data_IF_490273507679
#
_entry.id   IF_490273507679
#
_cell.length_a   1.000
_cell.length_b   1.000
_cell.length_c   1.000
_cell.angle_alpha   90.00
_cell.angle_beta   90.00
_cell.angle_gamma   90.00
#
_symmetry.space_group_name_H-M   'P 1'
#
loop_
_entity.id
_entity.type
_entity.pdbx_description
1 polymer ?
#
# COMPACT_ATOMS: atom_id res chain seq x y z
N UNK A 1 39.06 -7.37 9.39
CA UNK A 1 37.99 -6.89 9.28
C UNK A 1 36.89 -7.27 8.24
N UNK A 2 35.94 -7.76 9.10
CA UNK A 2 34.93 -8.72 7.92
C UNK A 2 33.90 -7.90 7.29
N UNK A 3 33.80 -7.05 5.88
CA UNK A 3 32.92 -6.13 5.57
C UNK A 3 31.64 -6.68 5.28
N UNK A 4 30.99 -6.82 7.29
CA UNK A 4 29.40 -6.92 7.00
C UNK A 4 28.50 -6.21 6.25
N UNK A 5 27.93 -6.51 5.45
CA UNK A 5 27.04 -5.79 4.48
C UNK A 5 25.99 -6.24 5.15
N UNK A 6 24.56 -5.49 5.53
CA UNK A 6 23.11 -5.81 5.90
C UNK A 6 22.57 -6.42 5.18
N UNK A 7 21.52 -7.73 4.85
CA UNK A 7 21.15 -8.72 4.31
C UNK A 7 19.35 -7.89 3.72
N UNK A 8 19.38 -6.66 5.11
CA UNK A 8 18.12 -5.55 4.67
C UNK A 8 18.55 -4.99 3.70
N UNK A 9 19.72 -4.16 3.37
CA UNK A 9 20.66 -3.49 2.47
C UNK A 9 20.37 -4.33 1.02
N UNK A 10 20.98 -5.27 0.52
CA UNK A 10 20.57 -5.98 -0.19
C UNK A 10 18.80 -6.38 -0.89
N UNK A 11 18.31 -6.43 0.28
CA UNK A 11 16.71 -6.69 -0.06
C UNK A 11 16.34 -5.21 -0.47
N UNK A 12 16.65 -3.95 -0.32
CA UNK A 12 16.26 -2.72 -0.46
C UNK A 12 16.53 -2.73 -1.99
N UNK A 13 17.97 -2.85 -2.07
CA UNK A 13 18.33 -2.55 -3.77
C UNK A 13 17.90 -3.87 -4.60
N UNK A 14 17.52 -4.39 -4.22
CA UNK A 14 16.99 -5.16 -5.08
C UNK A 14 15.42 -5.00 -5.40
N UNK A 15 14.96 -4.81 -4.44
CA UNK A 15 13.18 -4.33 -4.79
C UNK A 15 13.19 -2.66 -5.78
N UNK A 16 14.42 -2.10 -5.21
CA UNK A 16 14.33 -0.75 -6.12
C UNK A 16 15.08 -1.15 -7.68
N UNK A 17 16.09 -2.09 -7.94
CA UNK A 17 16.13 -2.21 -9.38
C UNK A 17 14.95 -3.37 -10.06
N UNK A 18 14.17 -4.15 -9.13
CA UNK A 18 13.09 -4.80 -9.84
C UNK A 18 12.28 -3.37 -10.17
N UNK A 19 11.80 -2.57 -9.74
CA UNK A 19 10.73 -1.39 -9.67
C UNK A 19 10.97 -0.87 -10.97
N UNK A 20 12.49 -0.17 -10.88
CA UNK A 20 13.11 0.65 -12.07
C UNK A 20 12.83 -0.60 -13.13
N UNK A 21 13.47 -1.40 -13.31
CA UNK A 21 13.19 -2.62 -14.73
C UNK A 21 11.80 -2.67 -15.20
N UNK A 22 10.84 -2.88 -13.90
CA UNK A 22 9.24 -3.27 -14.36
C UNK A 22 8.80 -2.16 -14.60
N UNK A 23 8.85 -0.80 -14.17
CA UNK A 23 8.54 0.41 -14.97
C UNK A 23 9.25 1.00 -16.34
N UNK A 24 10.64 0.60 -16.64
CA UNK A 24 10.96 0.99 -17.66
C UNK A 24 10.45 0.19 -18.69
N UNK A 25 10.11 -1.45 -18.67
CA UNK A 25 9.75 -2.34 -19.36
C UNK A 25 8.37 -2.30 -19.17
N UNK A 26 7.50 -1.62 -18.54
CA UNK A 26 6.07 -0.80 -18.49
C UNK A 26 6.06 0.26 -19.47
N UNK A 27 6.74 0.91 -19.71
CA UNK A 27 6.56 2.22 -20.25
C UNK A 27 7.20 1.94 -21.84
N UNK A 28 8.31 1.43 -22.39
CA UNK A 28 8.58 0.86 -23.72
C UNK A 28 7.60 0.00 -24.77
N UNK A 29 6.71 -1.26 -23.45
CA UNK A 29 5.98 -1.66 -24.00
C UNK A 29 4.34 -1.34 -24.25
N UNK A 30 3.94 -0.08 -23.33
CA UNK A 30 2.47 0.32 -23.10
C UNK A 30 2.50 1.41 -23.51
N UNK A 31 1.75 1.99 -24.65
CA UNK A 31 1.53 3.36 -24.99
C UNK A 31 0.13 3.93 -24.17
N UNK A 32 0.59 5.11 -23.73
CA UNK A 32 -0.13 5.58 -22.88
C UNK A 32 -1.91 6.09 -24.22
N UNK A 33 -2.39 6.52 -24.61
CA UNK A 33 -3.01 6.06 -25.75
C UNK A 33 -4.22 4.56 -25.97
N UNK A 34 -3.45 3.59 -25.65
CA UNK A 34 -4.09 2.13 -25.90
C UNK A 34 -4.05 1.53 -24.15
N UNK A 35 -4.00 2.37 -23.15
CA UNK A 35 -3.96 1.70 -22.30
C UNK A 35 -5.42 1.17 -21.96
N UNK A 36 -5.50 -0.36 -21.35
CA UNK A 36 -6.55 -0.88 -21.42
C UNK A 36 -7.04 -1.04 -19.85
N UNK A 37 -7.76 -1.25 -19.52
CA UNK A 37 -8.17 -1.37 -17.45
C UNK A 37 -7.34 -2.44 -17.22
N UNK A 38 -6.76 -3.31 -17.51
CA UNK A 38 -6.23 -4.34 -17.54
C UNK A 38 -4.39 -3.31 -17.00
N UNK A 39 -3.86 -2.97 -17.85
CA UNK A 39 -2.64 -2.32 -17.65
C UNK A 39 -2.96 -1.35 -16.45
N UNK A 40 -3.98 -0.95 -16.62
CA UNK A 40 -4.42 0.52 -15.45
C UNK A 40 -4.48 -0.50 -14.11
N UNK A 41 -4.54 -1.50 -13.56
CA UNK A 41 -3.92 -2.71 -12.30
C UNK A 41 -2.95 -2.53 -12.49
N UNK A 42 -2.17 -3.11 -13.68
CA UNK A 42 -0.63 -3.15 -13.50
C UNK A 42 -0.26 -1.75 -12.86
N UNK A 43 -0.66 -0.34 -13.42
CA UNK A 43 -0.17 0.84 -12.92
C UNK A 43 -0.43 1.04 -11.21
N UNK A 44 -1.24 0.13 -11.08
CA UNK A 44 -1.75 0.23 -9.33
C UNK A 44 -1.27 -0.52 -8.22
N UNK A 45 -0.38 -1.66 -9.32
CA UNK A 45 0.62 -2.35 -8.47
C UNK A 45 1.86 -1.69 -8.78
N UNK A 46 2.28 -1.16 -9.63
CA UNK A 46 3.42 -0.22 -9.27
C UNK A 46 3.49 0.82 -8.49
N UNK A 47 2.35 1.64 -7.95
CA UNK A 47 2.01 2.61 -7.49
C UNK A 47 2.20 1.77 -5.53
N UNK A 48 2.05 0.71 -5.72
CA UNK A 48 1.80 -0.09 -4.77
C UNK A 48 3.07 -0.58 -3.90
N UNK A 49 3.94 -1.07 -5.06
CA UNK A 49 5.47 -1.15 -5.45
C UNK A 49 6.32 -0.05 -4.80
N UNK A 50 5.96 1.12 -5.14
CA UNK A 50 7.07 2.13 -4.81
C UNK A 50 7.32 2.30 -3.31
N UNK A 51 5.83 1.87 -2.38
CA UNK A 51 6.05 2.14 -0.99
C UNK A 51 7.00 0.78 -0.50
N UNK A 52 7.22 -0.11 -1.18
CA UNK A 52 8.27 -0.91 -0.59
C UNK A 52 9.58 -0.68 -0.77
N UNK A 53 10.18 0.15 -1.93
CA UNK A 53 11.09 0.42 -2.60
C UNK A 53 12.12 1.33 -1.62
N UNK A 54 13.24 1.91 -1.65
CA UNK A 54 14.06 3.32 -0.85
C UNK A 54 13.39 4.56 -0.59
N UNK A 55 12.36 4.38 -1.77
CA UNK A 55 12.17 5.91 -2.37
C UNK A 55 13.55 6.99 -2.57
N UNK A 56 14.39 6.23 -2.66
CA UNK A 56 15.54 6.90 -3.68
C UNK A 56 14.90 7.87 -5.07
N UNK A 57 16.16 9.32 -5.25
CA UNK A 57 15.43 10.26 -6.14
C UNK A 57 15.11 9.58 -7.38
N UNK A 58 15.58 8.44 -7.75
CA UNK A 58 15.29 7.49 -9.22
C UNK A 58 13.64 6.73 -9.44
N UNK A 59 13.60 6.27 -8.07
CA UNK A 59 12.71 5.76 -7.75
C UNK A 59 11.01 6.62 -7.84
N UNK A 60 11.36 7.67 -7.15
CA UNK A 60 11.13 9.24 -7.29
C UNK A 60 10.56 9.28 -8.56
N UNK A 61 11.53 9.75 -9.55
CA UNK A 61 11.32 10.13 -10.73
C UNK A 61 10.78 8.88 -11.95
N UNK A 62 10.84 7.93 -11.66
CA UNK A 62 9.97 6.87 -12.06
C UNK A 62 8.73 6.91 -11.95
N UNK A 63 8.42 7.60 -10.94
CA UNK A 63 6.93 7.79 -10.35
C UNK A 63 6.28 8.68 -10.80
N UNK A 64 6.64 10.10 -11.00
CA UNK A 64 6.40 10.96 -11.69
C UNK A 64 6.39 11.31 -13.51
N UNK A 65 7.21 9.97 -13.95
CA UNK A 65 7.37 10.24 -15.61
C UNK A 65 6.19 8.83 -15.48
N UNK A 66 5.71 8.15 -14.72
CA UNK A 66 4.17 7.21 -14.74
C UNK A 66 3.24 7.78 -14.72
N UNK A 67 3.07 8.99 -13.66
CA UNK A 67 2.27 10.07 -13.48
C UNK A 67 2.13 11.02 -14.95
N UNK A 68 3.28 11.41 -15.49
CA UNK A 68 2.98 12.17 -16.38
C UNK A 68 2.59 11.68 -17.74
N UNK A 69 2.69 10.22 -18.20
CA UNK A 69 2.49 9.53 -19.31
C UNK A 69 1.24 9.23 -18.91
N UNK A 70 0.63 8.68 -17.61
CA UNK A 70 -0.63 8.05 -17.64
C UNK A 70 -1.39 8.13 -16.68
N UNK A 71 -1.18 9.51 -16.27
CA UNK A 71 -2.10 9.91 -15.35
C UNK A 71 -2.58 9.07 -13.90
N UNK A 72 -1.66 8.93 -13.23
CA UNK A 72 -1.89 8.33 -11.78
C UNK A 72 -3.20 8.92 -10.65
N UNK A 73 -3.70 9.90 -11.50
CA UNK A 73 -4.89 10.81 -10.51
C UNK A 73 -5.79 9.28 -10.18
N UNK A 74 -6.16 9.10 -8.47
CA UNK A 74 -7.35 8.07 -8.06
C UNK A 74 -6.43 7.06 -7.78
N UNK A 75 -5.38 6.37 -8.78
CA UNK A 75 -4.49 5.54 -8.12
C UNK A 75 -3.27 6.07 -6.91
N UNK A 76 -2.62 7.06 -6.64
CA UNK A 76 -1.97 8.04 -6.21
C UNK A 76 -2.31 9.29 -5.33
N UNK A 77 -2.03 9.35 -4.41
CA UNK A 77 -2.68 10.81 -3.48
C UNK A 77 -1.97 11.76 -4.06
N UNK A 78 -2.57 12.86 -4.62
CA UNK A 78 -2.13 14.18 -4.91
C UNK A 78 -0.70 14.67 -4.01
N UNK A 79 -1.17 14.65 -3.05
CA UNK A 79 -0.34 15.55 -2.11
C UNK A 79 1.07 14.54 -1.84
N UNK A 80 1.13 13.02 -2.11
CA UNK A 80 2.13 12.45 -2.38
C UNK A 80 3.06 12.88 -3.98
N UNK A 81 2.43 13.01 -4.58
CA UNK A 81 2.90 12.94 -6.40
C UNK A 81 3.75 14.39 -6.16
N UNK A 82 2.83 15.77 -4.98
CA UNK A 82 3.28 17.20 -5.28
C UNK A 82 4.66 17.13 -4.43
N UNK A 83 4.44 15.71 -2.83
CA UNK A 83 5.64 16.35 -2.57
C UNK A 83 6.67 15.80 -3.02
N UNK A 84 6.81 14.77 -4.04
CA UNK A 84 7.38 14.15 -5.07
C UNK A 84 8.19 15.14 -5.81
N UNK A 85 7.54 15.65 -6.48
CA UNK A 85 7.97 16.95 -7.73
C UNK A 85 8.49 17.92 -6.58
N UNK A 86 7.99 18.26 -5.15
CA UNK A 86 9.22 19.57 -4.91
C UNK A 86 10.33 19.03 -4.40
N UNK A 87 10.54 17.50 -4.02
CA UNK A 87 11.59 16.75 -3.58
C UNK A 87 12.61 16.68 -4.61
N UNK A 88 12.41 16.70 -6.11
CA UNK A 88 13.23 15.87 -6.98
C UNK A 88 13.83 17.70 -7.19
N UNK A 89 13.03 18.88 -7.55
CA UNK A 89 13.03 20.42 -7.56
C UNK A 89 14.10 20.39 -6.51
N UNK A 90 14.27 20.60 -5.56
CA UNK A 90 15.12 20.34 -4.56
C UNK A 90 16.58 20.57 -5.21
N UNK A 91 16.29 18.84 -5.13
CA UNK A 91 17.71 18.46 -5.80
C UNK A 91 18.11 18.86 -6.49
N UNK A 92 17.46 19.08 -8.02
CA UNK A 92 18.21 19.16 -9.11
C UNK A 92 18.91 21.18 -8.84
N UNK A 93 18.12 21.71 -8.15
CA UNK A 93 18.37 23.17 -7.82
C UNK A 93 19.55 23.45 -7.05
N UNK A 94 19.64 22.48 -5.96
CA UNK A 94 20.58 22.23 -5.21
C UNK A 94 22.31 21.33 -5.92
N UNK A 95 21.96 20.68 -6.86
CA UNK A 95 22.71 19.62 -7.76
C UNK A 95 23.83 20.86 -8.46
N UNK A 96 23.05 22.02 -9.30
CA UNK A 96 23.34 23.21 -10.39
C UNK A 96 24.32 23.63 -9.54
N UNK A 97 24.11 24.27 -7.60
CA UNK A 97 24.48 24.97 -7.76
C UNK A 97 26.22 24.94 -6.82
N UNK A 98 26.20 23.51 -6.63
CA UNK A 98 27.56 22.98 -6.42
C UNK A 98 28.45 22.65 -7.65
N UNK A 99 28.11 22.58 -9.33
CA UNK A 99 28.64 22.58 -10.46
C UNK A 99 29.45 23.56 -10.97
N UNK A 100 29.16 24.80 -10.46
CA UNK A 100 29.61 26.61 -11.05
C UNK A 100 30.61 26.76 -10.16
N UNK A 101 31.40 26.43 -9.57
CA UNK A 101 32.26 27.03 -8.97
C UNK A 101 33.96 26.91 -9.95
N UNK A 102 33.95 27.85 -10.47
CA UNK A 102 34.86 28.09 -11.06
C UNK A 102 35.88 27.75 -10.64
N UNK A 103 37.27 26.98 -10.32
CA UNK A 103 38.07 26.39 -9.89
C UNK A 103 38.85 28.02 -9.74
N UNK A 104 39.09 28.77 -8.64
CA UNK A 104 40.39 29.86 -8.60
C UNK A 104 40.75 29.91 -6.87
N UNK A 105 42.07 29.58 -7.27
CA UNK A 105 43.07 29.85 -6.03
C UNK A 105 42.23 30.38 -4.48
N UNK A 106 42.66 29.25 -3.86
CA UNK A 106 42.86 29.80 -2.18
C UNK A 106 44.01 30.58 -2.00
N UNK A 107 43.46 31.46 -1.10
CA UNK A 107 43.79 31.66 0.40
C UNK A 107 42.46 32.15 0.79
N UNK A 108 42.64 31.49 2.60
CA UNK A 108 42.40 32.12 4.04
C UNK A 108 40.96 31.82 4.35
N UNK A 109 40.44 30.40 4.87
CA UNK A 109 39.96 30.25 5.89
C UNK A 109 39.71 31.11 6.74
N UNK A 110 38.54 32.09 7.24
CA UNK A 110 38.40 32.56 8.91
C UNK A 110 37.34 31.74 9.77
N UNK A 111 37.27 31.20 10.59
CA UNK A 111 36.27 30.79 11.86
C UNK A 111 35.08 31.11 11.93
N UNK A 112 34.36 29.44 12.22
CA UNK A 112 33.36 29.26 12.60
C UNK A 112 32.28 30.55 13.50
N UNK A 113 31.14 30.44 13.14
CA UNK A 113 30.03 30.83 14.68
C UNK A 113 28.99 30.86 14.38
N UNK A 114 27.32 30.62 14.67
CA UNK A 114 26.71 29.54 15.17
C UNK A 114 25.33 29.66 14.74
N UNK A 115 24.66 28.16 14.88
CA UNK A 115 23.40 27.67 14.74
C UNK A 115 22.56 29.04 15.74
N UNK A 116 21.41 29.48 15.05
CA UNK A 116 20.49 29.89 15.31
C UNK A 116 19.30 29.00 14.66
N UNK A 117 18.45 28.28 15.89
CA UNK A 117 17.21 27.47 16.01
C UNK A 117 16.38 28.44 15.98
N UNK A 118 15.54 29.09 14.62
CA UNK A 118 14.32 30.03 14.78
C UNK A 118 12.97 28.13 14.34
N UNK A 119 12.01 28.26 15.75
CA UNK A 119 11.23 27.52 16.00
C UNK A 119 9.91 28.63 15.17
N UNK A 120 9.35 28.26 13.89
CA UNK A 120 8.05 28.67 13.42
C UNK A 120 7.04 27.83 13.60
N UNK A 121 6.17 28.26 14.11
CA UNK A 121 4.86 27.69 14.91
C UNK A 121 3.86 28.32 13.57
N UNK A 122 3.52 27.42 12.49
CA UNK A 122 2.43 27.76 12.04
C UNK A 122 1.19 27.58 12.63
N UNK A 123 0.27 28.79 12.72
CA UNK A 123 -1.00 28.82 12.85
C UNK A 123 -1.76 28.26 11.30
N UNK A 124 -3.09 27.74 11.56
CA UNK A 124 -3.71 27.21 10.80
C UNK A 124 -5.09 28.13 10.09
N UNK A 125 -5.77 27.49 9.28
CA UNK A 125 -7.01 28.19 8.61
C UNK A 125 -7.15 27.02 8.11
N UNK A 126 -8.80 26.69 8.83
CA UNK A 126 -10.09 26.19 8.07
C UNK A 126 -10.64 26.63 7.29
N UNK A 127 -11.71 25.90 6.23
CA UNK A 127 -12.45 26.07 5.58
C UNK A 127 -13.43 25.60 6.22
N UNK A 128 -14.61 26.39 6.15
CA UNK A 128 -16.48 25.28 6.78
C UNK A 128 -17.10 24.68 5.56
N UNK A 129 -18.07 24.38 6.00
CA UNK A 129 -18.89 23.29 5.15
C UNK A 129 -19.49 24.53 4.27
N UNK A 130 -20.06 23.84 2.85
CA UNK A 130 -21.46 24.42 2.24
C UNK A 130 -21.87 23.48 1.20
N UNK A 131 -23.50 23.14 1.81
CA UNK A 131 -23.96 22.62 0.50
C UNK A 131 -24.55 21.11 0.12
N UNK A 132 -25.28 20.43 0.47
CA UNK A 132 -25.74 19.44 0.27
C UNK A 132 -27.01 19.66 -1.13
N UNK A 133 -26.72 18.59 -2.09
CA UNK A 133 -27.58 18.46 -3.85
C UNK A 133 -28.52 16.99 -3.39
N UNK A 134 -29.43 17.65 -3.74
CA UNK A 134 -30.89 16.84 -3.94
C UNK A 134 -30.66 15.71 -5.03
N UNK A 135 -31.06 14.23 -5.27
CA UNK A 135 -30.99 13.16 -5.88
C UNK A 135 -32.07 13.56 -7.08
N UNK A 136 -31.57 12.98 -7.93
CA UNK A 136 -32.43 13.18 -9.64
C UNK A 136 -32.51 11.58 -10.30
N UNK A 137 -33.58 11.11 -10.55
CA UNK A 137 -33.45 9.78 -11.27
C UNK A 137 -33.09 9.72 -12.64
N UNK A 138 -32.62 8.61 -12.93
CA UNK A 138 -32.92 7.73 -14.09
C UNK A 138 -31.66 7.98 -15.25
N UNK A 139 -31.22 7.31 -15.05
CA UNK A 139 -30.14 7.03 -16.38
C UNK A 139 -29.35 5.18 -15.65
N UNK A 140 -29.39 4.53 -16.32
CA UNK A 140 -29.28 2.96 -16.35
C UNK A 140 -27.86 2.81 -17.20
N UNK A 141 -26.37 3.15 -16.93
CA UNK A 141 -25.68 2.49 -17.79
C UNK A 141 -25.68 1.00 -17.91
N UNK A 142 -25.86 0.51 -19.15
CA UNK A 142 -25.36 -0.88 -19.58
C UNK A 142 -24.17 -1.20 -18.99
N UNK A 143 -23.85 -2.05 -17.95
CA UNK A 143 -23.06 -2.91 -17.44
C UNK A 143 -21.93 -3.75 -18.62
N UNK A 144 -21.07 -2.84 -19.32
CA UNK A 144 -20.36 -2.99 -19.62
C UNK A 144 -19.14 -3.86 -18.99
N UNK A 145 -19.55 -5.37 -18.61
CA UNK A 145 -18.38 -6.02 -17.79
C UNK A 145 -16.72 -6.27 -18.51
N UNK A 146 -16.63 -5.62 -18.34
CA UNK A 146 -15.19 -5.65 -18.32
C UNK A 146 -14.48 -6.40 -17.08
N UNK A 147 -14.49 -7.39 -17.64
CA UNK A 147 -13.98 -8.89 -16.84
C UNK A 147 -13.03 -8.97 -16.20
N UNK A 148 -12.54 -7.93 -15.16
CA UNK A 148 -12.06 -7.73 -13.92
C UNK A 148 -11.32 -9.25 -14.18
N UNK A 149 -10.21 -10.12 -13.92
CA UNK A 149 -9.80 -11.20 -13.49
C UNK A 149 -10.18 -11.51 -11.82
N UNK A 150 -11.31 -12.42 -12.31
CA UNK A 150 -12.34 -12.53 -11.10
C UNK A 150 -10.94 -13.71 -10.60
N UNK A 151 -10.46 -13.95 -9.14
CA UNK A 151 -9.79 -14.76 -8.19
C UNK A 151 -10.49 -15.63 -8.05
N UNK A 152 -12.13 -15.68 -8.35
CA UNK A 152 -12.56 -17.11 -7.94
C UNK A 152 -13.46 -17.37 -9.30
N UNK A 153 -13.59 -18.98 -9.17
CA UNK A 153 -14.55 -19.30 -10.28
C UNK A 153 -15.96 -18.84 -10.48
N UNK A 154 -16.33 -18.68 -12.38
CA UNK A 154 -17.35 -18.37 -12.41
C UNK A 154 -18.69 -19.22 -11.91
N UNK A 155 -19.82 -18.26 -10.77
CA UNK A 155 -20.71 -18.87 -10.01
C UNK A 155 -20.35 -19.41 -8.82
N UNK A 156 -19.26 -18.90 -8.16
CA UNK A 156 -18.77 -18.90 -6.59
C UNK A 156 -20.19 -18.54 -5.88
N UNK A 157 -20.74 -19.48 -5.65
CA UNK A 157 -21.87 -19.99 -4.34
C UNK A 157 -21.43 -19.48 -3.16
N UNK A 158 -21.82 -19.22 -2.63
CA UNK A 158 -21.39 -17.59 -0.88
C UNK A 158 -22.10 -19.38 -0.11
N UNK A 159 -20.92 -20.41 -0.16
CA UNK A 159 -20.58 -21.56 0.82
C UNK A 159 -19.46 -21.61 1.57
N UNK A 160 -19.91 -21.28 3.08
CA UNK A 160 -19.48 -21.37 3.95
C UNK A 160 -19.40 -22.48 5.01
N UNK A 161 -18.75 -23.84 4.73
CA UNK A 161 -18.87 -24.57 5.38
C UNK A 161 -18.41 -24.50 6.79
N UNK A 162 -17.44 -23.97 6.79
CA UNK A 162 -16.45 -23.69 7.81
C UNK A 162 -17.41 -23.18 9.25
N UNK A 163 -17.73 -23.65 10.37
CA UNK A 163 -18.66 -22.76 11.49
C UNK A 163 -17.80 -21.85 11.81
N UNK A 164 -18.70 -20.79 12.59
CA UNK A 164 -17.92 -19.65 13.27
C UNK A 164 -17.04 -20.12 14.06
N UNK A 165 -16.57 -20.94 14.43
CA UNK A 165 -15.16 -21.28 14.96
C UNK A 165 -15.11 -22.86 14.78
N UNK A 166 -14.39 -23.33 13.57
CA UNK A 166 -13.94 -24.97 13.98
C UNK A 166 -12.82 -25.25 14.39
N UNK A 167 -12.11 -25.98 15.16
CA UNK A 167 -10.75 -25.72 15.67
C UNK A 167 -9.91 -26.25 15.00
N UNK A 168 -10.47 -27.14 13.56
CA UNK A 168 -9.09 -27.94 12.80
C UNK A 168 -8.91 -27.33 12.01
N UNK A 169 -9.00 -25.48 11.67
CA UNK A 169 -8.59 -24.36 11.07
C UNK A 169 -8.09 -23.03 11.25
N UNK A 170 -7.77 -22.46 10.52
CA UNK A 170 -7.29 -21.24 10.35
C UNK A 170 -7.60 -20.25 9.23
N UNK A 171 -7.90 -19.30 9.07
CA UNK A 171 -7.94 -18.25 8.00
C UNK A 171 -6.66 -17.88 7.79
N UNK A 172 -5.55 -17.97 7.12
CA UNK A 172 -3.98 -17.43 6.82
C UNK A 172 -4.69 -15.82 6.30
N UNK A 173 -3.63 -14.87 6.82
CA UNK A 173 -3.94 -13.67 6.28
C UNK A 173 -2.80 -13.65 4.92
N UNK A 174 -3.60 -13.17 3.97
CA UNK A 174 -2.40 -12.86 2.96
C UNK A 174 -1.57 -12.17 2.66
N UNK A 175 -1.60 -10.94 3.72
CA UNK A 175 -0.28 -9.80 3.58
C UNK A 175 0.25 -10.26 5.07
N UNK A 176 0.53 -10.96 6.13
CA UNK A 176 1.09 -10.82 7.47
C UNK A 176 1.54 -12.64 7.42
N UNK A 177 0.35 -13.31 6.71
CA UNK A 177 0.73 -15.22 6.82
C UNK A 177 0.31 -15.60 8.38
N UNK A 178 -0.31 -14.88 9.20
CA UNK A 178 -1.00 -14.80 10.44
C UNK A 178 -2.17 -15.43 10.46
N UNK A 179 -2.43 -17.07 10.81
CA UNK A 179 -3.28 -18.03 11.14
C UNK A 179 -4.71 -17.35 12.23
N UNK A 180 -5.85 -17.13 12.11
CA UNK A 180 -6.72 -16.81 12.54
C UNK A 180 -8.07 -17.96 12.80
N UNK A 181 -8.01 -18.18 13.86
CA UNK A 181 -9.73 -19.10 14.00
C UNK A 181 -10.78 -18.79 13.49
N UNK A 182 -11.01 -17.32 14.29
CA UNK A 182 -12.56 -16.88 14.34
C UNK A 182 -12.82 -15.63 12.94
N UNK A 183 -13.48 -15.81 12.61
CA UNK A 183 -13.95 -15.54 10.99
C UNK A 183 -14.31 -14.33 11.48
N UNK A 184 -15.38 -13.61 12.53
CA UNK A 184 -15.17 -12.59 13.11
C UNK A 184 -14.08 -11.84 13.50
N UNK A 185 -13.08 -12.22 13.96
CA UNK A 185 -11.38 -11.74 13.90
C UNK A 185 -10.42 -11.40 12.52
N UNK A 186 -11.15 -12.61 11.71
CA UNK A 186 -10.22 -12.44 10.32
C UNK A 186 -10.88 -11.38 9.99
N UNK A 187 -12.04 -11.25 9.68
CA UNK A 187 -12.56 -10.14 8.91
C UNK A 187 -11.92 -8.45 9.85
N UNK A 188 -12.00 -8.70 10.81
CA UNK A 188 -12.02 -7.20 11.53
C UNK A 188 -9.71 -7.58 11.28
N UNK A 189 -9.21 -8.27 11.17
CA UNK A 189 -8.07 -8.08 11.22
C UNK A 189 -7.73 -7.56 10.08
N UNK A 190 -8.68 -8.09 8.66
CA UNK A 190 -8.41 -7.46 7.23
C UNK A 190 -9.00 -6.44 6.80
N UNK A 191 -9.73 -5.70 8.09
CA UNK A 191 -10.43 -4.07 8.16
C UNK A 191 -9.37 -3.49 9.07
N UNK A 192 -9.23 -3.88 9.76
CA UNK A 192 -8.52 -2.57 10.55
C UNK A 192 -6.80 -2.95 10.19
N UNK A 193 -6.27 -4.00 9.77
CA UNK A 193 -4.55 -4.43 9.63
C UNK A 193 -4.60 -4.35 7.85
N UNK A 194 -5.47 -3.87 7.15
CA UNK A 194 -5.14 -3.86 5.50
C UNK A 194 -5.96 -2.88 5.07
N UNK A 195 -7.42 -2.13 5.62
CA UNK A 195 -8.12 -1.21 5.00
C UNK A 195 -8.81 -1.73 4.39
N UNK A 196 -9.54 -3.34 4.32
CA UNK A 196 -10.25 -3.66 3.62
C UNK A 196 -11.28 -3.62 4.57
N UNK A 197 -12.42 -2.13 3.81
CA UNK A 197 -13.41 -2.03 4.45
C UNK A 197 -14.65 -2.62 4.40
N UNK A 198 -15.02 -3.23 4.99
CA UNK A 198 -16.50 -4.43 4.83
C UNK A 198 -15.94 -5.12 4.08
N UNK A 199 -15.30 -5.77 4.52
CA UNK A 199 -14.47 -7.60 4.24
C UNK A 199 -14.92 -8.42 4.85
N UNK A 200 -15.84 -9.07 3.85
CA UNK A 200 -16.47 -10.59 4.55
C UNK A 200 -15.63 -11.86 3.88
N UNK A 201 -15.64 -13.47 4.13
CA UNK A 201 -15.76 -14.39 3.72
C UNK A 201 -16.73 -14.56 2.89
N UNK A 202 -16.72 -14.88 2.20
CA UNK A 202 -17.47 -15.75 0.81
C UNK A 202 -17.90 -16.85 0.51
N UNK A 203 -16.93 -17.61 0.66
CA UNK A 203 -16.33 -18.94 0.59
C UNK A 203 -15.05 -19.37 1.40
N UNK A 204 -15.67 -20.80 2.33
CA UNK A 204 -13.88 -21.20 3.00
C UNK A 204 -15.08 -22.52 3.37
N UNK A 205 -14.40 -23.83 2.31
CA UNK A 205 -14.42 -24.87 2.01
C UNK A 205 -13.28 -25.75 2.06
N UNK A 206 -12.86 -25.89 3.22
CA UNK A 206 -11.73 -27.22 3.52
C UNK A 206 -11.45 -28.68 2.82
N UNK A 207 -12.63 -28.87 2.84
CA UNK A 207 -12.59 -30.70 2.38
C UNK A 207 -12.90 -30.79 0.68
N UNK A 208 -12.89 -29.50 0.37
CA UNK A 208 -12.57 -29.15 -1.01
C UNK A 208 -11.63 -28.48 -1.28
N UNK A 209 -11.20 -27.39 -1.01
CA UNK A 209 -10.19 -26.89 -1.38
C UNK A 209 -9.54 -26.12 0.00
N UNK A 210 -8.14 -26.25 0.16
CA UNK A 210 -7.63 -25.52 1.46
C UNK A 210 -7.97 -23.79 1.51
N UNK A 211 -8.44 -23.31 0.70
CA UNK A 211 -8.67 -21.86 0.40
C UNK A 211 -9.52 -21.25 0.94
N UNK A 212 -9.56 -20.04 1.33
CA UNK A 212 -10.66 -18.96 1.68
C UNK A 212 -10.52 -17.77 0.46
N UNK A 213 -12.03 -17.39 0.02
CA UNK A 213 -12.25 -16.42 -1.00
C UNK A 213 -13.17 -15.21 0.11
N UNK A 214 -12.75 -13.68 -0.46
CA UNK A 214 -13.11 -12.71 0.47
C UNK A 214 -13.81 -11.85 -0.19
N UNK A 215 -14.28 -10.93 0.06
CA UNK A 215 -15.20 -9.88 -0.92
C UNK A 215 -15.01 -8.37 0.09
N UNK A 216 -14.51 -7.60 -0.43
CA UNK A 216 -14.64 -5.95 0.46
C UNK A 216 -16.16 -5.63 0.11
N UNK A 217 -16.52 -3.70 0.67
CA UNK A 217 -17.09 -3.35 0.23
C UNK A 217 -17.55 -2.42 -1.33
N UNK A 218 -16.28 -2.70 -1.54
CA UNK A 218 -15.94 -2.11 -3.35
C UNK A 218 -16.18 -3.15 -3.99
N UNK A 219 -16.19 -4.65 -3.83
CA UNK A 219 -16.01 -5.59 -4.65
C UNK A 219 -15.03 -5.93 -4.91
N UNK A 220 -13.64 -5.91 -4.56
CA UNK A 220 -12.24 -6.54 -4.80
C UNK A 220 -12.49 -7.94 -4.31
N UNK A 221 -12.17 -8.44 -5.06
CA UNK A 221 -12.30 -9.79 -4.44
C UNK A 221 -10.85 -10.39 -3.66
N UNK A 222 -10.61 -11.40 -2.74
CA UNK A 222 -9.56 -11.78 -2.40
C UNK A 222 -9.41 -13.25 -2.16
N UNK A 223 -8.27 -14.00 -2.02
CA UNK A 223 -8.30 -15.19 -1.67
C UNK A 223 -6.64 -15.24 -0.67
N UNK A 224 -6.81 -16.50 0.14
CA UNK A 224 -5.71 -17.00 0.69
C UNK A 224 -5.88 -18.26 1.45
N UNK A 225 -4.66 -18.91 2.41
CA UNK A 225 -5.10 -20.02 2.44
C UNK A 225 -5.71 -20.53 3.70
N UNK A 226 -6.14 -21.31 3.78
CA UNK A 226 -6.79 -22.66 5.20
C UNK A 226 -5.73 -23.24 5.65
N UNK A 227 -5.08 -22.77 7.17
CA UNK A 227 -4.47 -23.76 7.97
C UNK A 227 -4.88 -24.58 8.54
N UNK A 228 -4.52 -25.91 8.41
CA UNK A 228 -5.08 -26.99 9.28
C UNK A 228 -4.31 -27.03 10.53
N UNK A 229 -5.06 -26.86 11.58
CA UNK A 229 -4.40 -26.75 12.98
C UNK A 229 -4.41 -28.11 13.50
N UNK A 230 -3.05 -28.57 13.71
CA UNK A 230 -2.97 -29.40 15.10
C UNK A 230 -3.17 -28.85 16.35
N UNK A 231 -4.30 -29.75 17.28
CA UNK A 231 -4.44 -28.97 18.47
C UNK A 231 -3.26 -29.31 19.43
N UNK A 232 -2.50 -28.12 19.13
CA UNK A 232 -1.51 -28.04 20.52
C UNK A 232 -2.01 -26.95 21.36
N UNK A 233 -2.09 -27.29 22.42
CA UNK A 233 -2.93 -26.54 23.41
C UNK A 233 -1.76 -26.12 23.99
N UNK A 234 0.09 -25.95 24.27
CA UNK A 234 0.92 -25.20 24.35
C UNK A 234 1.59 -24.28 23.21
N UNK A 235 0.90 -24.06 22.25
CA UNK A 235 1.17 -23.09 21.78
C UNK A 235 0.89 -21.53 22.36
N UNK A 236 1.58 -20.47 22.49
CA UNK A 236 2.24 -19.51 23.00
C UNK A 236 0.84 -18.52 21.70
N UNK A 237 0.69 -17.31 21.98
CA UNK A 237 -0.09 -16.85 21.14
C UNK A 237 0.87 -16.00 20.29
N UNK A 238 1.19 -16.72 18.98
CA UNK A 238 2.13 -15.69 18.21
C UNK A 238 1.61 -14.09 17.67
N UNK A 239 2.73 -13.22 17.70
CA UNK A 239 2.66 -12.32 17.80
C UNK A 239 2.65 -12.18 16.26
N UNK A 240 1.26 -10.51 15.66
CA UNK A 240 1.09 -10.47 14.62
C UNK A 240 2.44 -9.85 13.96
N UNK A 241 2.96 -10.22 12.83
CA UNK A 241 4.06 -9.67 12.61
C UNK A 241 3.58 -8.15 11.34
N UNK A 242 4.66 -7.91 10.55
CA UNK A 242 4.38 -6.66 9.70
C UNK A 242 4.25 -7.13 8.89
N UNK A 243 3.00 -6.75 8.38
CA UNK A 243 2.48 -5.15 7.72
C UNK A 243 1.44 -4.89 9.01
N UNK A 244 0.22 -6.59 9.31
CA UNK A 244 -0.59 -6.04 10.07
C UNK A 244 -0.70 -5.90 11.46
N UNK A 245 0.30 -5.76 12.11
CA UNK A 245 0.60 -6.06 13.43
C UNK A 245 0.63 -4.74 14.18
N UNK A 246 1.17 -3.28 13.41
CA UNK A 246 1.58 -1.82 14.03
C UNK A 246 -0.19 -1.01 13.79
N UNK A 247 -0.56 -1.92 12.46
CA UNK A 247 -1.81 -1.30 11.98
C UNK A 247 -2.78 -1.39 12.86
N UNK A 248 -2.89 -2.50 13.44
CA UNK A 248 -3.73 -3.02 14.62
C UNK A 248 -3.12 -2.78 15.61
N UNK A 249 -2.37 -2.48 16.13
CA UNK A 249 -2.05 -1.90 17.47
C UNK A 249 -2.42 0.06 17.59
N UNK A 250 -2.11 0.75 16.38
CA UNK A 250 -2.62 1.72 16.36
C UNK A 250 -4.28 1.81 16.10
N UNK A 251 -5.23 0.88 15.68
CA UNK A 251 -6.46 1.25 15.66
C UNK A 251 -6.94 0.42 16.97
N UNK A 252 -6.64 -0.06 17.78
CA UNK A 252 -6.61 -0.31 19.01
C UNK A 252 -6.23 1.01 20.29
N UNK A 253 -5.68 1.25 20.09
CA UNK A 253 -5.18 2.71 20.60
C UNK A 253 -6.02 3.60 20.47
N UNK A 254 -6.68 4.13 19.32
CA UNK A 254 -7.64 4.64 18.81
C UNK A 254 -8.84 4.50 19.23
N UNK A 255 -9.22 3.50 18.77
CA UNK A 255 -10.78 2.87 19.80
C UNK A 255 -10.64 3.03 20.96
N UNK A 256 -9.45 2.96 21.91
CA UNK A 256 -9.87 3.36 23.37
C UNK A 256 -9.45 4.60 23.83
N UNK A 257 -9.20 5.22 23.05
CA UNK A 257 -9.15 7.27 22.82
C UNK A 257 -10.86 7.71 22.97
N UNK A 258 -11.45 7.04 21.55
CA UNK A 258 -12.87 6.96 21.40
C UNK A 258 -13.76 7.07 22.66
N UNK A 259 -13.40 5.69 22.81
CA UNK A 259 -14.25 5.00 24.10
C UNK A 259 -14.02 5.74 25.31
N UNK A 260 -13.28 6.61 25.35
CA UNK A 260 -12.72 7.57 26.97
C UNK A 260 -13.24 8.93 27.14
N UNK A 261 -13.80 9.29 25.67
CA UNK A 261 -14.57 10.80 25.58
C UNK A 261 -16.32 10.46 25.13
#
# INVERSE_FOLDING_TARGET
MSDYVDPVFFEIVARDEAFRCGVQDFISHHTPAALTPFERGALHNFVFSYYGTSQNLQSQRLILTLHDMYNLQGLMDTAVLDNIRVNIHTHDTMGSALSSVPYSSIPGQPAALPMAHGNQIFHGTQPGPVIAATPHPGVQPSASTNSLLRCHPANLEHTITIAHREKGWAFECDACGHGIVYRGEFARHMKDGLGRAGFKVVRAAPDEEPVWYGIDAAGNEYMGRLLARVDDEDKKPQRIGSPCGPLLAASRRQKQMDDAN
#
